data_IF_882178409260
#
_entry.id   IF_882178409260
#
_cell.length_a   1.000
_cell.length_b   1.000
_cell.length_c   1.000
_cell.angle_alpha   90.00
_cell.angle_beta   90.00
_cell.angle_gamma   90.00
#
_symmetry.space_group_name_H-M   'P 1'
#
loop_
_entity.id
_entity.type
_entity.pdbx_description
1 polymer ?
#
# COMPACT_ATOMS: atom_id res chain seq x y z
N UNK A 1 -3.81 4.52 -23.52
CA UNK A 1 -2.37 3.65 -22.76
C UNK A 1 -2.44 3.85 -21.49
N UNK A 2 -2.80 2.73 -20.92
CA UNK A 2 -2.75 2.85 -19.47
C UNK A 2 -1.16 3.47 -18.63
N UNK A 3 -0.98 4.54 -18.38
CA UNK A 3 -0.09 5.36 -17.81
C UNK A 3 0.25 4.18 -16.21
N UNK A 4 1.67 4.32 -16.39
CA UNK A 4 2.20 3.51 -15.08
C UNK A 4 1.81 4.20 -14.15
N UNK A 5 1.55 3.59 -12.81
CA UNK A 5 1.23 4.17 -11.80
C UNK A 5 2.54 4.88 -10.97
N UNK A 6 3.57 4.49 -11.38
CA UNK A 6 4.88 5.31 -10.58
C UNK A 6 5.32 6.12 -11.81
N UNK A 7 5.24 6.34 -13.16
CA UNK A 7 5.53 7.68 -14.11
C UNK A 7 6.72 6.85 -14.93
N UNK A 8 7.21 5.89 -14.53
CA UNK A 8 8.24 5.31 -15.71
C UNK A 8 9.27 5.23 -14.33
N UNK A 9 9.30 5.57 -13.01
CA UNK A 9 10.42 5.14 -11.89
C UNK A 9 10.41 3.52 -11.88
N UNK A 10 9.13 2.76 -11.85
CA UNK A 10 9.77 1.57 -12.03
C UNK A 10 9.10 0.63 -12.98
N UNK A 11 9.59 -0.68 -13.48
CA UNK A 11 8.63 -1.26 -14.21
C UNK A 11 7.33 -1.85 -14.09
N UNK A 12 6.85 -2.09 -15.03
CA UNK A 12 5.08 -2.61 -14.54
C UNK A 12 4.87 -3.84 -15.43
N UNK A 13 3.94 -4.72 -14.91
CA UNK A 13 3.18 -6.11 -15.47
C UNK A 13 1.28 -5.71 -15.30
N UNK A 14 0.62 -5.81 -16.46
CA UNK A 14 -0.19 -5.98 -16.66
C UNK A 14 -0.68 -7.30 -16.10
N UNK A 15 -1.63 -7.21 -15.11
CA UNK A 15 -2.28 -8.97 -14.27
C UNK A 15 -3.75 -8.75 -14.60
N UNK A 16 -3.73 -9.84 -15.61
CA UNK A 16 -5.84 -9.98 -15.35
C UNK A 16 -5.93 -11.49 -15.74
N UNK A 17 -7.39 -11.88 -15.71
CA UNK A 17 -7.84 -12.93 -15.48
C UNK A 17 -8.09 -13.47 -13.64
N UNK A 18 -7.57 -12.41 -12.89
CA UNK A 18 -7.77 -13.04 -12.04
C UNK A 18 -9.49 -13.19 -10.90
N UNK A 19 -9.46 -14.55 -10.64
CA UNK A 19 -10.54 -14.81 -10.08
C UNK A 19 -10.63 -14.99 -8.83
N UNK A 20 -9.56 -15.22 -7.65
CA UNK A 20 -9.56 -15.44 -6.35
C UNK A 20 -8.36 -15.08 -5.66
N UNK A 21 -8.20 -14.58 -5.00
CA UNK A 21 -7.35 -14.36 -3.90
C UNK A 21 -5.85 -14.94 -3.79
N UNK A 22 -6.11 -16.44 -4.26
CA UNK A 22 -5.08 -17.56 -4.80
C UNK A 22 -4.25 -17.27 -5.90
N UNK A 23 -5.04 -16.70 -7.18
CA UNK A 23 -4.66 -16.35 -8.72
C UNK A 23 -3.57 -15.09 -8.09
N UNK A 24 -4.46 -13.89 -7.23
CA UNK A 24 -3.24 -13.01 -7.22
C UNK A 24 -2.46 -13.09 -6.37
N UNK A 25 -2.11 -13.71 -5.32
CA UNK A 25 -0.72 -14.18 -4.18
C UNK A 25 0.03 -15.16 -5.19
N UNK A 26 -0.64 -15.90 -6.17
CA UNK A 26 0.54 -17.16 -7.44
C UNK A 26 1.16 -15.89 -8.25
N UNK A 27 0.62 -14.90 -8.56
CA UNK A 27 0.81 -13.82 -9.81
C UNK A 27 1.40 -13.08 -9.07
N UNK A 28 1.49 -12.70 -8.03
CA UNK A 28 2.84 -12.07 -7.19
C UNK A 28 3.85 -12.87 -7.03
N UNK A 29 3.56 -14.01 -6.22
CA UNK A 29 4.69 -14.96 -5.97
C UNK A 29 5.78 -15.48 -7.29
N UNK A 30 5.12 -14.98 -8.50
CA UNK A 30 5.39 -15.82 -9.50
C UNK A 30 6.33 -13.96 -10.36
N UNK A 31 5.99 -13.21 -9.48
CA UNK A 31 6.79 -12.40 -10.48
C UNK A 31 7.90 -11.72 -10.16
N UNK A 32 7.73 -11.84 -8.30
CA UNK A 32 9.03 -11.73 -6.95
C UNK A 32 9.98 -13.08 -7.68
N UNK A 33 9.55 -14.11 -7.70
CA UNK A 33 10.62 -14.93 -8.02
C UNK A 33 11.40 -14.83 -9.48
N UNK A 34 10.91 -14.36 -10.42
CA UNK A 34 11.44 -13.54 -11.57
C UNK A 34 11.93 -12.00 -11.06
N UNK A 35 11.96 -11.58 -10.43
CA UNK A 35 12.70 -10.62 -10.02
C UNK A 35 13.00 -10.37 -8.51
N UNK A 36 14.37 -11.38 -8.09
CA UNK A 36 14.55 -11.18 -6.86
C UNK A 36 15.62 -9.99 -6.73
N UNK A 37 15.13 -9.11 -5.37
CA UNK A 37 15.87 -8.25 -5.24
C UNK A 37 14.20 -6.79 -5.34
N UNK A 38 13.60 -7.28 -5.99
CA UNK A 38 12.20 -6.53 -5.87
C UNK A 38 10.86 -6.61 -5.48
N UNK A 39 10.03 -5.96 -5.08
CA UNK A 39 8.62 -6.19 -4.46
C UNK A 39 7.76 -5.72 -5.69
N UNK A 40 6.94 -6.56 -5.77
CA UNK A 40 5.33 -6.57 -6.23
C UNK A 40 4.69 -5.47 -5.76
N UNK A 41 4.14 -4.58 -6.01
CA UNK A 41 3.20 -3.33 -5.74
C UNK A 41 1.79 -3.53 -6.67
N UNK A 42 0.32 -4.09 -6.42
CA UNK A 42 -0.36 -4.18 -7.10
C UNK A 42 -1.34 -2.77 -7.08
N UNK A 43 -1.81 -1.83 -7.81
CA UNK A 43 -2.79 -0.99 -8.09
C UNK A 43 -4.02 -1.88 -7.84
N UNK A 44 -4.58 -1.59 -6.39
CA UNK A 44 -6.32 -2.54 -5.96
C UNK A 44 -7.34 -2.11 -6.44
N UNK A 45 -7.53 -1.03 -6.11
CA UNK A 45 -9.18 -0.74 -6.76
C UNK A 45 -9.36 0.05 -8.09
N UNK A 46 -9.86 1.50 -7.55
CA UNK A 46 -9.86 2.81 -8.58
C UNK A 46 -8.52 3.10 -8.81
N UNK A 47 -8.19 2.81 -9.96
CA UNK A 47 -6.51 3.00 -10.97
C UNK A 47 -6.87 4.31 -10.91
N UNK A 48 -7.95 5.12 -11.67
CA UNK A 48 -7.53 6.26 -11.52
C UNK A 48 -7.80 7.42 -10.59
N UNK A 49 -8.39 7.32 -9.53
CA UNK A 49 -8.80 7.21 -8.40
C UNK A 49 -6.94 7.79 -7.77
N UNK A 50 -6.80 6.45 -7.84
CA UNK A 50 -5.59 6.19 -6.97
C UNK A 50 -3.97 6.96 -7.64
N UNK A 51 -4.40 7.08 -9.13
CA UNK A 51 -3.25 8.24 -9.63
C UNK A 51 -3.44 9.11 -9.67
N UNK A 52 -4.32 9.84 -9.38
CA UNK A 52 -4.75 10.99 -9.51
C UNK A 52 -4.13 11.86 -7.35
N UNK A 53 -4.32 10.54 -6.51
CA UNK A 53 -4.32 11.08 -5.46
C UNK A 53 -2.75 11.10 -5.25
N UNK A 54 -1.92 9.92 -6.37
CA UNK A 54 -0.47 9.85 -6.20
C UNK A 54 0.24 10.74 -6.52
N UNK A 55 -0.18 11.43 -7.62
CA UNK A 55 0.29 12.88 -8.02
C UNK A 55 0.27 14.07 -7.05
N UNK A 56 -1.05 14.34 -6.53
CA UNK A 56 -1.17 15.19 -5.77
C UNK A 56 -0.33 15.00 -3.88
N UNK A 57 -0.17 13.95 -4.02
CA UNK A 57 0.86 13.13 -2.70
C UNK A 57 2.40 14.01 -3.16
N UNK A 58 2.90 13.24 -4.21
CA UNK A 58 4.27 13.82 -5.24
C UNK A 58 4.15 15.42 -4.81
N UNK A 59 3.31 16.06 -5.36
CA UNK A 59 3.35 17.17 -5.57
C UNK A 59 3.38 17.60 -3.87
N UNK A 60 2.45 17.53 -3.26
CA UNK A 60 2.31 18.64 -2.06
C UNK A 60 3.32 18.10 -0.51
N UNK A 61 3.86 16.56 -0.73
CA UNK A 61 5.22 16.19 0.33
C UNK A 61 6.52 16.06 -0.07
N UNK A 62 6.82 16.96 -1.71
CA UNK A 62 7.86 16.89 -1.98
C UNK A 62 8.71 15.40 -1.90
N UNK A 63 7.72 14.42 -2.82
CA UNK A 63 7.98 13.07 -3.23
C UNK A 63 9.00 12.76 -3.87
N UNK A 64 8.97 14.09 -4.86
CA UNK A 64 10.17 14.28 -6.19
C UNK A 64 10.87 14.86 -6.12
N UNK A 65 11.35 16.06 -5.28
CA UNK A 65 12.08 16.93 -4.83
C UNK A 65 13.89 16.21 -5.19
N UNK A 66 14.48 16.87 -5.65
CA UNK A 66 15.96 16.39 -6.04
C UNK A 66 16.96 17.65 -5.54
N UNK A 67 17.83 16.88 -4.74
CA UNK A 67 19.32 18.16 -4.35
C UNK A 67 20.15 17.71 -5.84
N UNK A 68 21.10 19.03 -5.83
CA UNK A 68 22.14 18.56 -6.71
C UNK A 68 23.13 17.26 -6.30
N UNK A 69 23.23 16.69 -5.56
CA UNK A 69 23.90 15.64 -5.17
C UNK A 69 22.82 14.28 -5.56
N UNK A 70 21.83 14.41 -5.58
CA UNK A 70 20.88 13.55 -6.12
C UNK A 70 21.28 13.52 -7.90
N UNK A 71 20.87 14.48 -8.35
CA UNK A 71 21.45 14.68 -10.08
C UNK A 71 22.65 14.40 -10.61
N UNK A 72 23.15 14.04 -9.72
CA UNK A 72 24.66 14.71 -10.03
C UNK A 72 25.23 12.77 -10.90
N UNK A 73 24.68 12.08 -10.79
CA UNK A 73 25.13 10.30 -11.05
C UNK A 73 23.65 10.09 -11.83
N UNK A 74 23.00 11.03 -12.63
CA UNK A 74 21.38 10.86 -13.27
C UNK A 74 21.97 10.82 -14.66
N UNK A 75 21.46 9.67 -15.37
CA UNK A 75 21.51 9.64 -16.90
C UNK A 75 21.20 10.96 -18.15
N UNK A 76 22.06 11.08 -19.16
CA UNK A 76 21.65 12.13 -20.20
C UNK A 76 19.96 12.32 -19.92
N UNK A 77 19.17 11.57 -20.29
CA UNK A 77 17.64 11.36 -20.20
C UNK A 77 17.29 12.19 -18.91
N UNK A 78 17.50 12.27 -18.07
CA UNK A 78 16.97 13.01 -16.75
C UNK A 78 17.25 14.66 -16.80
N UNK A 79 17.68 15.04 -18.00
CA UNK A 79 18.27 16.59 -18.90
C UNK A 79 17.82 16.65 -19.86
N UNK A 80 17.34 18.34 -19.91
CA UNK A 80 16.74 19.26 -21.06
C UNK A 80 17.65 20.44 -21.36
N UNK A 81 18.79 19.98 -21.87
CA UNK A 81 19.83 21.55 -22.17
C UNK A 81 20.41 21.58 -21.31
N UNK A 82 20.86 20.55 -19.98
CA UNK A 82 22.00 20.45 -18.97
C UNK A 82 21.48 20.93 -18.15
N UNK A 83 19.96 20.95 -18.00
CA UNK A 83 18.98 21.20 -16.57
C UNK A 83 18.34 19.96 -16.54
N UNK A 84 18.07 19.21 -14.89
CA UNK A 84 17.36 18.24 -14.47
C UNK A 84 15.76 19.00 -15.01
N UNK A 85 15.02 17.94 -15.30
CA UNK A 85 13.82 18.20 -15.94
C UNK A 85 12.89 18.16 -14.49
N UNK A 86 13.42 17.95 -13.47
CA UNK A 86 12.58 18.73 -12.29
C UNK A 86 11.60 17.12 -11.90
N UNK A 87 11.21 16.27 -12.83
CA UNK A 87 10.16 15.41 -12.56
C UNK A 87 10.40 14.12 -13.02
N UNK A 88 10.86 12.81 -11.74
CA UNK A 88 11.14 12.09 -11.91
C UNK A 88 10.28 10.78 -12.88
N UNK A 89 10.72 10.56 -14.05
CA UNK A 89 10.13 9.79 -14.77
C UNK A 89 10.76 8.39 -15.31
N UNK A 90 12.31 8.46 -14.60
CA UNK A 90 13.15 7.03 -15.17
C UNK A 90 13.43 6.63 -13.87
N UNK A 91 13.88 5.53 -14.44
CA UNK A 91 14.67 4.14 -13.28
C UNK A 91 15.56 5.02 -12.19
N UNK A 92 16.38 5.47 -13.00
CA UNK A 92 17.62 5.94 -12.38
C UNK A 92 17.52 7.18 -11.11
N UNK A 93 15.76 7.52 -11.40
CA UNK A 93 15.20 8.82 -10.40
C UNK A 93 14.54 8.12 -9.47
N UNK A 94 14.35 6.69 -9.28
CA UNK A 94 13.53 5.97 -8.30
C UNK A 94 14.11 6.11 -6.69
N UNK A 95 15.30 6.23 -6.87
CA UNK A 95 16.03 6.69 -5.54
C UNK A 95 15.88 7.91 -4.98
N UNK A 96 15.29 8.98 -5.90
CA UNK A 96 15.19 10.01 -4.95
C UNK A 96 13.49 9.94 -4.19
N UNK A 97 12.39 9.48 -5.35
CA UNK A 97 11.27 8.92 -4.51
C UNK A 97 11.60 8.00 -3.44
N UNK A 98 12.46 6.78 -3.26
CA UNK A 98 12.80 5.86 -2.09
C UNK A 98 13.52 6.82 -0.57
N UNK A 99 14.17 7.95 -1.00
CA UNK A 99 15.01 8.83 -0.15
C UNK A 99 13.70 9.25 0.45
N UNK A 100 13.34 10.56 -0.24
CA UNK A 100 12.18 11.45 -0.06
C UNK A 100 11.11 10.52 0.70
N UNK A 101 10.53 9.32 0.28
CA UNK A 101 9.60 8.29 1.57
C UNK A 101 10.31 7.92 2.53
N UNK A 102 11.45 7.81 2.61
CA UNK A 102 12.08 7.40 3.82
C UNK A 102 12.14 8.64 5.00
N UNK A 103 12.69 9.82 4.61
CA UNK A 103 12.87 10.85 5.39
C UNK A 103 11.36 11.27 5.85
N UNK A 104 9.79 11.21 5.17
CA UNK A 104 8.49 11.52 5.28
C UNK A 104 8.33 10.34 6.25
N UNK A 105 8.33 8.66 5.90
CA UNK A 105 8.44 8.06 7.24
C UNK A 105 9.11 7.32 8.53
N UNK A 106 9.97 8.24 8.58
CA UNK A 106 11.15 8.13 9.66
C UNK A 106 10.95 8.33 10.89
N UNK A 107 10.02 9.02 10.89
CA UNK A 107 9.13 9.41 12.34
C UNK A 107 7.66 8.98 12.74
N UNK A 108 7.11 8.20 11.25
CA UNK A 108 5.70 8.11 11.84
C UNK A 108 5.39 7.06 12.15
N UNK A 109 4.83 6.33 13.48
CA UNK A 109 4.15 5.04 14.41
C UNK A 109 2.96 4.67 14.14
N UNK A 110 2.71 2.94 14.48
CA UNK A 110 1.58 2.95 14.01
C UNK A 110 0.24 3.50 15.10
N UNK A 111 0.86 4.19 16.33
CA UNK A 111 0.31 4.83 17.26
C UNK A 111 -0.42 5.95 16.78
N UNK A 112 0.28 6.82 15.82
CA UNK A 112 -0.08 7.92 14.73
C UNK A 112 -0.98 7.54 13.99
N UNK A 113 -1.22 6.29 13.60
CA UNK A 113 -1.69 5.82 12.53
C UNK A 113 -3.45 5.89 13.15
N UNK A 114 -2.95 5.09 14.47
CA UNK A 114 -4.53 5.15 14.99
C UNK A 114 -5.17 6.36 15.80
N UNK A 115 -4.30 7.34 16.16
CA UNK A 115 -4.82 8.77 16.66
C UNK A 115 -5.14 9.77 15.70
N UNK A 116 -5.24 9.08 13.92
CA UNK A 116 -5.72 10.07 13.02
C UNK A 116 -6.92 10.00 12.96
N UNK A 117 -7.45 8.62 14.06
CA UNK A 117 -8.99 8.77 13.88
C UNK A 117 -9.77 8.20 13.12
N UNK A 118 -9.50 7.01 12.37
CA UNK A 118 -10.30 6.79 11.20
C UNK A 118 -11.46 5.54 11.96
N UNK A 119 -12.68 5.58 11.39
CA UNK A 119 -13.66 5.34 12.21
C UNK A 119 -14.20 3.93 10.76
N UNK A 120 -14.94 3.35 11.34
CA UNK A 120 -15.63 2.10 10.76
C UNK A 120 -17.11 1.91 11.08
N UNK A 121 -18.22 2.47 10.95
CA UNK A 121 -19.48 2.73 11.13
C UNK A 121 -19.61 0.70 11.02
N UNK A 122 -21.28 0.53 11.29
CA UNK A 122 -21.84 -1.12 11.14
C UNK A 122 -21.65 -1.42 9.88
N UNK A 123 -22.01 -0.42 9.02
CA UNK A 123 -22.54 -0.64 7.43
C UNK A 123 -21.08 -0.89 6.79
N UNK A 124 -19.66 -0.18 6.94
CA UNK A 124 -18.89 -0.23 6.58
C UNK A 124 -18.10 -1.96 7.23
N UNK A 125 -18.08 -1.98 8.44
CA UNK A 125 -17.99 -3.09 8.78
C UNK A 125 -18.56 -4.42 8.04
N UNK A 126 -19.61 -4.33 7.54
CA UNK A 126 -20.22 -5.19 6.83
C UNK A 126 -20.00 -5.44 5.88
N UNK A 127 -19.59 -3.98 4.85
CA UNK A 127 -18.81 -4.23 3.74
C UNK A 127 -17.62 -4.88 3.72
N UNK A 128 -16.96 -4.41 4.95
CA UNK A 128 -15.19 -4.84 5.17
C UNK A 128 -15.58 -6.27 4.81
N UNK A 129 -16.25 -6.99 6.08
CA UNK A 129 -16.44 -8.21 5.84
C UNK A 129 -16.89 -8.88 4.54
N UNK A 130 -17.87 -8.25 4.03
CA UNK A 130 -18.24 -8.81 2.52
C UNK A 130 -16.92 -8.92 1.53
N UNK A 131 -16.12 -7.93 1.46
CA UNK A 131 -14.36 -7.68 1.12
C UNK A 131 -13.97 -9.10 1.27
N UNK A 132 -13.51 -9.23 2.75
CA UNK A 132 -12.43 -10.18 3.04
C UNK A 132 -13.23 -11.81 2.87
N UNK A 133 -14.43 -12.07 2.01
CA UNK A 133 -14.71 -12.85 1.56
C UNK A 133 -14.44 -13.01 -0.06
N UNK A 134 -14.95 -11.75 -0.78
CA UNK A 134 -14.37 -11.99 -1.82
C UNK A 134 -13.72 -10.76 -2.67
N UNK A 135 -12.36 -10.70 -1.91
CA UNK A 135 -11.54 -9.25 -2.53
C UNK A 135 -11.19 -8.83 -3.59
N UNK A 136 -11.67 -10.13 -4.59
CA UNK A 136 -11.23 -9.56 -6.27
C UNK A 136 -12.78 -8.93 -6.65
N UNK A 137 -13.18 -8.70 -5.82
CA UNK A 137 -14.53 -8.00 -6.30
C UNK A 137 -14.43 -6.63 -6.22
N UNK A 138 -13.00 -6.47 -5.33
CA UNK A 138 -12.68 -4.46 -5.10
C UNK A 138 -11.18 -4.57 -6.39
N UNK A 139 -11.43 -6.05 -7.15
CA UNK A 139 -10.05 -5.10 -7.70
C UNK A 139 -10.73 -5.00 -9.26
N UNK A 140 -10.26 -3.65 -10.16
CA UNK A 140 -9.70 -2.88 -11.26
C UNK A 140 -9.00 -3.87 -11.86
N UNK A 141 -9.40 -5.06 -13.03
CA UNK A 141 -8.52 -5.30 -13.91
C UNK A 141 -8.48 -4.80 -15.27
N UNK A 142 -7.21 -4.70 -15.76
CA UNK A 142 -6.23 -5.59 -15.42
C UNK A 142 -5.54 -4.59 -14.12
N UNK A 143 -5.23 -5.15 -12.98
CA UNK A 143 -4.47 -4.30 -12.25
C UNK A 143 -3.01 -3.90 -12.67
N UNK A 144 -2.03 -3.10 -12.34
CA UNK A 144 -0.89 -2.58 -12.39
C UNK A 144 -0.33 -3.37 -11.29
N UNK A 145 1.11 -3.87 -11.90
CA UNK A 145 2.04 -4.82 -10.41
C UNK A 145 3.30 -4.18 -10.91
N UNK A 146 3.55 -2.92 -10.35
CA UNK A 146 4.90 -2.39 -10.21
C UNK A 146 5.98 -3.20 -9.79
N UNK A 147 7.17 -3.16 -10.43
CA UNK A 147 8.61 -3.79 -9.72
C UNK A 147 9.30 -2.66 -8.97
N UNK A 148 8.96 -2.80 -7.54
CA UNK A 148 9.64 -1.59 -6.75
C UNK A 148 10.65 -2.75 -6.04
N UNK A 149 12.24 -1.82 -6.83
CA UNK A 149 13.44 -1.91 -6.02
C UNK A 149 13.59 -1.46 -4.34
N UNK A 150 13.35 -2.52 -3.63
CA UNK A 150 12.99 -1.96 -1.77
C UNK A 150 13.24 -3.58 -1.35
N UNK A 151 14.17 -3.45 -0.26
CA UNK A 151 13.92 -4.56 0.71
C UNK A 151 12.38 -5.18 1.48
N UNK A 152 12.10 -4.14 1.88
CA UNK A 152 10.67 -4.09 2.81
C UNK A 152 9.18 -3.83 1.74
N UNK A 153 8.36 -4.80 1.72
CA UNK A 153 7.26 -4.38 1.15
C UNK A 153 6.50 -2.89 1.65
N UNK A 154 6.41 -2.88 2.62
CA UNK A 154 5.67 -1.33 2.57
C UNK A 154 6.64 -0.39 1.92
N UNK A 155 7.88 -0.39 2.01
CA UNK A 155 8.76 0.59 0.93
C UNK A 155 8.38 0.76 -0.58
N UNK A 156 7.52 -0.24 -0.82
CA UNK A 156 6.92 -0.23 -1.96
C UNK A 156 6.26 1.21 -2.27
N UNK A 157 5.39 1.70 -1.88
CA UNK A 157 4.93 2.44 -1.54
C UNK A 157 5.49 4.37 -1.63
N UNK A 158 6.56 4.48 -1.87
CA UNK A 158 8.03 5.33 -2.56
C UNK A 158 7.35 5.29 -3.97
N UNK A 159 6.87 3.99 -4.79
CA UNK A 159 7.01 4.45 -5.93
C UNK A 159 5.41 4.80 -6.30
N UNK A 160 4.39 4.61 -5.44
CA UNK A 160 3.25 4.73 -5.80
C UNK A 160 2.48 5.77 -4.31
N UNK A 161 2.71 6.25 -3.71
CA UNK A 161 2.20 6.82 -2.63
C UNK A 161 0.56 7.34 -2.76
N UNK A 162 0.39 6.89 -1.54
CA UNK A 162 -1.04 7.59 -1.68
C UNK A 162 -1.93 8.21 -0.12
N UNK A 163 -2.97 7.82 -0.21
CA UNK A 163 -3.28 8.68 0.91
C UNK A 163 -3.34 10.34 1.14
N UNK A 164 -4.33 11.00 -0.37
CA UNK A 164 -4.08 12.86 -0.18
C UNK A 164 -5.09 13.74 0.85
N UNK A 165 -5.83 13.15 0.71
CA UNK A 165 -7.20 13.43 1.62
C UNK A 165 -6.56 13.77 3.03
N UNK A 166 -7.20 15.07 3.75
CA UNK A 166 -6.50 15.02 5.22
C UNK A 166 -7.44 14.50 6.34
N UNK A 167 -8.47 13.79 5.53
CA UNK A 167 -9.40 13.04 6.48
C UNK A 167 -8.82 11.45 6.12
N UNK A 168 -7.89 11.04 5.17
CA UNK A 168 -7.36 9.71 4.83
C UNK A 168 -6.09 9.99 5.68
N UNK A 169 -5.48 8.30 5.66
CA UNK A 169 -4.07 8.10 6.15
C UNK A 169 -2.93 8.71 5.32
N UNK A 170 -2.55 9.26 5.23
CA UNK A 170 -1.21 9.94 4.28
C UNK A 170 -0.32 8.59 4.02
N UNK A 171 0.95 8.76 3.30
CA UNK A 171 1.73 7.65 2.68
C UNK A 171 2.59 7.32 4.11
N UNK A 172 2.89 8.22 4.98
CA UNK A 172 3.79 8.02 6.13
C UNK A 172 2.86 7.17 6.85
N UNK A 173 1.77 7.41 7.46
CA UNK A 173 0.53 6.53 8.15
C UNK A 173 0.10 5.20 7.51
N UNK A 174 0.05 4.99 6.17
CA UNK A 174 -0.41 3.76 5.55
C UNK A 174 1.39 3.26 5.70
N UNK A 175 2.61 3.47 5.34
CA UNK A 175 3.50 2.53 5.59
C UNK A 175 3.80 2.51 6.87
N UNK A 176 3.36 2.77 8.08
CA UNK A 176 3.49 2.93 9.43
C UNK A 176 2.19 1.48 9.44
N UNK A 177 1.04 1.63 9.00
CA UNK A 177 0.14 0.38 9.20
C UNK A 177 0.82 -0.69 8.38
N UNK A 178 1.57 -0.25 7.08
CA UNK A 178 1.58 -1.56 6.79
C UNK A 178 3.36 -2.29 7.65
N UNK A 179 4.26 -1.43 7.87
CA UNK A 179 5.26 -2.08 8.72
C UNK A 179 4.80 -2.76 10.15
N UNK A 180 3.92 -2.60 10.62
CA UNK A 180 3.26 -2.51 12.24
C UNK A 180 2.40 -4.20 12.15
N UNK A 181 1.55 -4.39 10.93
CA UNK A 181 1.31 -5.86 10.32
C UNK A 181 2.43 -6.47 9.96
N UNK A 182 3.37 -6.20 9.40
CA UNK A 182 4.20 -6.82 8.63
C UNK A 182 4.86 -7.50 9.65
N UNK A 183 5.73 -6.93 11.15
CA UNK A 183 6.18 -6.93 12.31
C UNK A 183 5.49 -7.80 13.50
N UNK A 184 4.35 -7.35 13.49
CA UNK A 184 3.32 -8.05 14.42
C UNK A 184 2.62 -9.03 14.04
N UNK A 185 2.21 -9.12 12.86
CA UNK A 185 1.67 -10.57 12.11
C UNK A 185 1.93 -11.26 11.28
N UNK A 186 3.16 -10.90 10.69
CA UNK A 186 3.95 -11.43 9.20
C UNK A 186 2.92 -11.22 7.56
N UNK A 187 2.45 -9.98 7.85
CA UNK A 187 1.89 -9.77 6.38
C UNK A 187 2.68 -8.91 6.12
N UNK A 188 2.80 -9.27 4.86
CA UNK A 188 3.31 -8.14 3.52
C UNK A 188 2.56 -7.60 2.51
N UNK A 189 2.67 -5.97 2.84
CA UNK A 189 2.06 -5.30 1.57
C UNK A 189 1.84 -5.78 0.36
N UNK A 190 1.12 -6.11 -0.27
CA UNK A 190 0.64 -6.66 -1.37
C UNK A 190 0.47 -5.15 -2.56
N UNK A 191 -0.42 -4.45 -1.97
CA UNK A 191 -1.20 -3.25 -2.84
C UNK A 191 -1.67 -2.49 -2.29
N UNK A 192 -1.88 -1.11 -3.37
CA UNK A 192 -1.96 -0.27 -2.69
C UNK A 192 -3.25 0.61 -3.43
N UNK A 193 -4.64 0.59 -3.14
CA UNK A 193 -5.55 1.19 -4.37
C UNK A 193 -5.66 2.81 -4.00
N UNK A 194 -7.11 3.37 -4.41
CA UNK A 194 -7.63 4.73 -3.88
C UNK A 194 -8.17 4.72 -2.29
N UNK A 195 -8.86 3.65 -1.63
CA UNK A 195 -9.20 3.29 -0.74
C UNK A 195 -8.66 2.22 0.25
N UNK A 196 -8.23 1.61 -0.44
CA UNK A 196 -7.56 -0.13 0.23
C UNK A 196 -6.22 -0.35 0.63
N UNK A 197 -5.70 -0.50 1.42
CA UNK A 197 -4.40 -1.52 1.32
C UNK A 197 -4.70 -2.96 1.22
N UNK A 198 -3.90 -3.14 0.71
CA UNK A 198 -4.13 -5.23 0.88
C UNK A 198 -2.73 -5.45 1.38
N UNK A 199 -3.08 -6.92 2.02
CA UNK A 199 -2.14 -7.38 2.64
C UNK A 199 -2.35 -8.81 2.37
N UNK A 200 -0.99 -9.99 2.18
CA UNK A 200 -0.81 -11.17 2.36
C UNK A 200 0.13 -11.71 3.18
N UNK A 201 -0.19 -13.22 3.39
CA UNK A 201 0.96 -13.48 4.58
C UNK A 201 1.38 -15.13 4.52
N UNK A 202 2.38 -15.61 4.49
CA UNK A 202 2.42 -16.69 4.23
C UNK A 202 1.72 -18.39 4.36
N UNK A 203 0.84 -17.97 5.73
CA UNK A 203 0.17 -19.20 6.50
C UNK A 203 -1.11 -18.38 6.93
N UNK A 204 -2.13 -19.51 7.00
CA UNK A 204 -3.19 -18.99 7.47
C UNK A 204 -3.33 -18.77 8.73
N UNK A 205 -3.89 -17.43 9.45
CA UNK A 205 -4.40 -17.57 10.86
C UNK A 205 -5.12 -18.13 11.53
N UNK A 206 -4.47 -18.70 12.83
CA UNK A 206 -5.27 -19.44 13.82
C UNK A 206 -6.27 -18.49 14.33
N UNK A 207 -7.14 -18.90 15.72
CA UNK A 207 -7.92 -17.90 16.25
C UNK A 207 -7.10 -16.62 17.24
N UNK A 208 -6.20 -17.52 17.91
CA UNK A 208 -5.32 -16.66 18.90
C UNK A 208 -4.37 -15.58 17.90
N UNK A 209 -4.12 -15.77 16.91
CA UNK A 209 -3.36 -14.66 15.94
C UNK A 209 -4.32 -13.67 15.31
N UNK A 210 -5.35 -14.28 14.94
CA UNK A 210 -6.79 -13.67 14.55
C UNK A 210 -7.27 -12.71 15.48
N UNK A 211 -7.26 -13.15 16.63
CA UNK A 211 -7.74 -12.08 17.73
C UNK A 211 -6.89 -10.88 17.58
N UNK A 212 -5.26 -11.31 17.92
CA UNK A 212 -4.72 -10.50 17.99
C UNK A 212 -4.44 -9.35 16.65
N UNK A 213 -4.52 -9.95 15.81
CA UNK A 213 -4.70 -8.50 14.29
C UNK A 213 -6.19 -8.05 14.28
N UNK A 214 -7.38 -8.89 15.06
CA UNK A 214 -8.51 -7.85 15.65
C UNK A 214 -8.23 -6.68 16.29
N UNK A 215 -7.77 -6.94 17.80
CA UNK A 215 -6.79 -5.73 18.03
C UNK A 215 -6.66 -4.51 17.68
N UNK A 216 -5.94 -4.88 16.61
CA UNK A 216 -4.73 -3.74 16.56
C UNK A 216 -5.50 -2.91 15.12
N UNK A 217 -6.51 -4.03 14.38
CA UNK A 217 -8.12 -3.44 13.63
C UNK A 217 -8.82 -2.36 14.02
N UNK A 218 -8.93 -2.89 15.23
CA UNK A 218 -9.94 -2.07 16.48
C UNK A 218 -9.21 -0.85 16.96
N UNK A 219 -8.57 -0.63 16.98
CA UNK A 219 -7.37 0.33 17.51
C UNK A 219 -7.18 1.25 16.21
N UNK A 220 -6.94 0.80 15.49
CA UNK A 220 -6.85 1.41 13.58
C UNK A 220 -7.97 2.29 13.75
N UNK A 221 -9.46 1.66 13.99
CA UNK A 221 -10.56 2.12 13.40
C UNK A 221 -11.31 2.76 14.77
N UNK A 222 -10.10 3.22 15.32
CA UNK A 222 -11.06 3.87 16.71
C UNK A 222 -12.23 3.18 17.49
N UNK A 223 -12.37 2.26 17.58
CA UNK A 223 -13.42 1.57 18.57
C UNK A 223 -13.57 1.56 19.95
N UNK A 224 -15.00 2.52 19.88
CA UNK A 224 -15.70 2.47 21.15
C UNK A 224 -15.40 1.23 22.20
N UNK A 225 -15.12 1.27 23.28
CA UNK A 225 -14.89 0.63 24.67
C UNK A 225 -15.86 -0.40 24.44
N UNK A 226 -17.30 0.34 24.34
CA UNK A 226 -18.82 -0.54 24.59
C UNK A 226 -18.96 -1.39 23.50
N UNK A 227 -18.39 -1.61 22.32
CA UNK A 227 -18.42 -2.21 21.31
C UNK A 227 -16.91 -3.20 21.09
N UNK A 228 -16.25 -3.20 21.71
CA UNK A 228 -14.87 -3.29 21.40
C UNK A 228 -14.89 -4.90 21.70
N UNK A 229 -15.77 -5.72 22.44
CA UNK A 229 -15.50 -7.11 22.43
C UNK A 229 -16.28 -8.15 21.49
N UNK A 230 -17.32 -7.35 21.20
CA UNK A 230 -18.06 -7.53 19.62
C UNK A 230 -17.27 -7.38 18.20
N UNK A 231 -16.50 -6.36 18.08
CA UNK A 231 -16.16 -6.00 17.01
C UNK A 231 -15.04 -7.12 17.19
N UNK A 232 -13.88 -6.90 17.71
CA UNK A 232 -12.68 -8.10 17.89
C UNK A 232 -13.19 -9.41 17.52
N UNK A 233 -14.52 -9.83 18.37
CA UNK A 233 -14.92 -11.13 17.86
C UNK A 233 -15.34 -11.31 16.62
N UNK A 234 -15.89 -10.45 15.79
CA UNK A 234 -16.61 -9.92 14.45
C UNK A 234 -15.04 -10.07 13.40
N UNK A 235 -14.26 -9.33 13.78
CA UNK A 235 -13.04 -9.31 12.67
C UNK A 235 -11.99 -10.25 12.91
N UNK A 236 -12.15 -10.75 13.90
CA UNK A 236 -11.49 -12.21 14.29
C UNK A 236 -11.74 -13.50 13.81
N UNK A 237 -13.03 -13.51 13.21
CA UNK A 237 -14.32 -14.57 13.13
C UNK A 237 -13.84 -14.53 10.96
N UNK A 238 -14.45 -12.81 10.59
CA UNK A 238 -13.15 -12.79 9.71
C UNK A 238 -12.00 -13.32 9.89
N UNK A 239 -11.24 -12.96 8.30
CA UNK A 239 -9.46 -13.43 8.70
C UNK A 239 -9.34 -14.63 9.58
N UNK A 240 -9.56 -14.99 10.71
CA UNK A 240 -9.23 -16.46 10.72
C UNK A 240 -9.47 -17.65 9.40
N UNK A 241 -8.34 -18.65 9.62
CA UNK A 241 -8.40 -19.37 8.46
C UNK A 241 -7.73 -18.81 6.98
N UNK A 242 -7.33 -17.39 7.00
CA UNK A 242 -7.51 -16.57 5.76
C UNK A 242 -5.85 -16.33 5.87
N UNK A 243 -5.31 -16.17 4.36
CA UNK A 243 -3.80 -15.67 4.36
C UNK A 243 -3.79 -13.93 3.80
N UNK A 244 -4.99 -13.62 3.94
CA UNK A 244 -5.16 -12.50 3.17
C UNK A 244 -5.80 -11.09 3.80
N UNK A 245 -5.60 -10.01 3.83
CA UNK A 245 -6.06 -8.73 4.89
C UNK A 245 -6.19 -7.34 3.98
N UNK A 246 -7.27 -6.95 3.85
CA UNK A 246 -7.69 -5.70 3.43
C UNK A 246 -7.76 -4.16 4.58
N UNK A 247 -7.57 -3.31 4.53
CA UNK A 247 -7.68 -2.35 5.39
C UNK A 247 -7.85 -1.08 4.42
N UNK A 248 -9.47 -0.48 4.86
CA UNK A 248 -9.58 1.10 4.30
C UNK A 248 -8.75 1.95 5.15
N UNK A 249 -8.10 3.16 4.07
CA UNK A 249 -7.56 3.56 4.98
C UNK A 249 -7.76 5.11 4.14
N UNK A 250 -9.33 5.49 4.15
CA UNK A 250 -9.91 6.27 4.23
C UNK A 250 -11.38 6.31 4.82
N UNK A 251 -11.64 7.62 4.98
CA UNK A 251 -12.89 8.23 6.19
C UNK A 251 -13.92 8.16 4.83
#
# INVERSE_FOLDING_TARGET
>A
MRENPSVGTCDEYGVSGLTSVEDLTEARRRIAELHPGFKPLFSLDDLHQARYTSGHVRNNLGMDDATEQDIAGLPPECFEQGLYIGYPTTKAEFAICLRNFTRLVAGTSFEDACAHGLTLDEQALQAWIGYQNNPVALLEQPLSALLVPVEQSCQALAAFPNGYFTCDLDPAKNCAVARHFSEAHGYELMGVGASYLGFIRAAPLDMSRADAVAKDFCALYNTGIEDLPARVSAVAQSVCGRTHLWLRYVE
#
